data_IF_227265519315
#
_entry.id   IF_227265519315
#
_cell.length_a   1.000
_cell.length_b   1.000
_cell.length_c   1.000
_cell.angle_alpha   90.00
_cell.angle_beta   90.00
_cell.angle_gamma   90.00
#
_symmetry.space_group_name_H-M   'P 1'
#
loop_
_entity.id
_entity.type
_entity.pdbx_description
1 polymer ?
#
# COMPACT_ATOMS: atom_id res chain seq x y z
N UNK A 1 25.75 14.08 -0.13
CA UNK A 1 25.66 12.99 -0.36
C UNK A 1 25.15 12.46 0.39
N UNK A 2 24.35 11.30 -0.26
CA UNK A 2 23.89 10.14 0.84
C UNK A 2 24.79 9.25 0.74
N UNK A 3 25.19 9.07 2.44
CA UNK A 3 25.97 8.18 3.03
C UNK A 3 25.81 6.81 2.90
N UNK A 4 26.50 5.77 2.66
CA UNK A 4 25.96 4.42 2.78
C UNK A 4 25.30 4.11 4.26
N UNK A 5 25.40 4.54 5.13
CA UNK A 5 25.08 4.04 6.40
C UNK A 5 23.57 4.52 6.29
N UNK A 6 23.34 5.72 6.47
CA UNK A 6 22.19 6.78 6.28
C UNK A 6 21.01 5.71 5.34
N UNK A 7 21.73 5.31 3.90
CA UNK A 7 20.88 4.74 3.33
C UNK A 7 20.61 3.57 3.71
N UNK A 8 21.53 2.51 4.18
CA UNK A 8 21.09 1.22 5.15
C UNK A 8 20.15 1.29 6.19
N UNK A 9 20.26 2.72 7.01
CA UNK A 9 19.27 3.02 8.12
C UNK A 9 17.93 3.33 7.43
N UNK A 10 17.99 4.29 6.53
CA UNK A 10 16.57 4.60 6.01
C UNK A 10 15.64 2.99 5.13
N UNK A 11 16.35 2.31 4.50
CA UNK A 11 15.57 0.52 4.34
C UNK A 11 15.90 0.14 5.25
N UNK A 12 16.04 -0.15 6.23
CA UNK A 12 15.84 -0.81 7.95
C UNK A 12 14.41 -0.33 7.90
N UNK A 13 14.55 0.71 8.62
CA UNK A 13 12.84 1.69 8.69
C UNK A 13 11.85 1.52 8.01
N UNK A 14 12.70 1.27 6.28
CA UNK A 14 11.42 1.22 5.19
C UNK A 14 10.99 -0.35 5.51
N UNK A 15 11.60 -1.46 5.68
CA UNK A 15 11.11 -3.13 6.25
C UNK A 15 10.09 -2.58 6.93
N UNK A 16 10.72 -2.18 7.97
CA UNK A 16 9.63 -2.23 9.68
C UNK A 16 8.61 -1.30 9.29
N UNK A 17 8.82 -0.41 9.05
CA UNK A 17 6.84 0.70 8.74
C UNK A 17 6.47 -0.03 7.44
N UNK A 18 6.86 -0.84 6.26
CA UNK A 18 6.09 -1.41 5.51
C UNK A 18 5.27 -2.64 5.97
N UNK A 19 6.03 -3.54 6.49
CA UNK A 19 5.63 -4.55 7.18
C UNK A 19 4.92 -4.31 8.80
N UNK A 20 4.58 -2.95 9.37
CA UNK A 20 4.02 -3.11 10.23
C UNK A 20 2.41 -2.60 9.56
N UNK A 21 2.59 -1.45 8.68
CA UNK A 21 1.49 -1.34 7.71
C UNK A 21 0.68 -2.14 6.97
N UNK A 22 1.09 -3.39 6.44
CA UNK A 22 0.60 -4.45 6.05
C UNK A 22 0.02 -5.66 6.91
N UNK A 23 0.40 -5.26 7.98
CA UNK A 23 0.05 -6.34 8.74
C UNK A 23 -1.20 -5.83 9.68
N UNK A 24 -1.63 -4.57 9.70
CA UNK A 24 -2.92 -3.75 9.67
C UNK A 24 -4.28 -3.98 9.18
N UNK A 25 -4.53 -5.11 8.18
CA UNK A 25 -5.69 -5.51 7.53
C UNK A 25 -5.81 -6.86 8.05
N UNK A 26 -4.78 -7.45 8.61
CA UNK A 26 -4.66 -9.00 9.23
C UNK A 26 -5.01 -8.80 10.28
N UNK A 27 -4.44 -8.14 11.69
CA UNK A 27 -5.26 -7.25 12.81
C UNK A 27 -6.26 -7.24 12.68
N UNK A 28 -6.63 -6.04 11.92
CA UNK A 28 -7.89 -5.38 11.69
C UNK A 28 -9.19 -6.93 11.45
N UNK A 29 -8.77 -7.81 10.91
CA UNK A 29 -9.73 -9.18 10.81
C UNK A 29 -9.85 -9.58 11.75
N UNK A 30 -9.28 -10.29 12.87
CA UNK A 30 -8.67 -10.84 13.79
C UNK A 30 -9.60 -10.18 15.26
N UNK A 31 -8.95 -8.56 15.14
CA UNK A 31 -9.98 -7.47 16.38
C UNK A 31 -11.32 -7.36 15.57
N UNK A 32 -12.00 -7.00 14.82
CA UNK A 32 -13.40 -7.14 14.03
C UNK A 32 -14.30 -8.61 14.89
N UNK A 33 -13.74 -9.43 14.62
CA UNK A 33 -14.49 -11.02 15.33
C UNK A 33 -14.25 -10.88 16.69
N UNK A 34 -13.12 -10.22 17.31
CA UNK A 34 -12.72 -10.48 18.56
C UNK A 34 -13.82 -9.97 19.59
N UNK A 35 -14.08 -8.29 18.76
CA UNK A 35 -14.84 -7.66 19.64
C UNK A 35 -16.49 -8.17 18.79
N UNK A 36 -16.93 -8.57 18.43
CA UNK A 36 -17.61 -9.23 17.71
C UNK A 36 -18.93 -8.25 16.70
N UNK A 37 -17.68 -7.38 15.77
CA UNK A 37 -17.87 -6.66 14.83
C UNK A 37 -17.57 -6.90 13.61
N UNK A 38 -18.05 -6.45 12.48
CA UNK A 38 -17.96 -7.05 11.18
C UNK A 38 -16.95 -5.89 10.26
N UNK A 39 -17.06 -6.72 8.87
CA UNK A 39 -16.71 -5.88 7.26
C UNK A 39 -16.93 -4.04 7.43
N UNK A 40 -17.82 -3.60 7.79
CA UNK A 40 -18.04 -2.59 8.10
C UNK A 40 -17.24 -1.91 9.07
N UNK A 41 -16.75 -2.30 10.09
CA UNK A 41 -15.99 -1.53 11.06
C UNK A 41 -14.40 -0.79 10.14
N UNK A 42 -14.23 -2.50 9.44
CA UNK A 42 -12.89 -2.42 8.78
C UNK A 42 -12.49 -1.55 7.94
N UNK A 43 -13.73 -1.50 6.94
CA UNK A 43 -13.84 -0.37 6.02
C UNK A 43 -14.20 0.75 6.58
N UNK A 44 -14.25 1.10 7.09
CA UNK A 44 -14.69 2.70 8.28
C UNK A 44 -13.27 2.63 8.76
N UNK A 45 -12.43 1.90 9.50
CA UNK A 45 -11.09 2.01 9.88
C UNK A 45 -10.68 2.49 8.62
N UNK A 46 -10.18 1.45 7.88
CA UNK A 46 -9.27 1.98 6.85
C UNK A 46 -9.54 3.11 5.66
N UNK A 47 -10.74 3.27 5.75
CA UNK A 47 -11.22 4.66 4.76
C UNK A 47 -10.87 5.83 5.65
N UNK A 48 -10.96 6.18 7.03
CA UNK A 48 -10.61 6.91 7.90
C UNK A 48 -8.99 6.54 7.86
N UNK A 49 -8.17 6.04 8.03
CA UNK A 49 -6.88 5.79 8.14
C UNK A 49 -6.69 6.53 6.85
N UNK A 50 -7.30 5.76 5.52
CA UNK A 50 -6.17 6.38 4.39
C UNK A 50 -6.52 8.05 4.08
N UNK A 51 -7.57 8.67 4.92
CA UNK A 51 -7.80 10.01 4.75
C UNK A 51 -6.67 10.65 5.68
N UNK A 52 -6.73 9.99 7.21
CA UNK A 52 -5.68 10.45 7.69
C UNK A 52 -4.56 10.82 7.40
N UNK A 53 -3.89 9.41 6.66
CA UNK A 53 -2.55 9.55 6.44
C UNK A 53 -2.09 10.29 5.33
N UNK A 54 -3.34 10.34 4.35
CA UNK A 54 -3.30 11.96 3.01
C UNK A 54 -2.91 13.07 3.81
N UNK A 55 -3.79 13.21 4.50
CA UNK A 55 -3.54 14.61 5.07
C UNK A 55 -2.81 14.85 6.00
N UNK A 56 -2.21 14.38 7.07
CA UNK A 56 -0.75 14.23 7.23
C UNK A 56 0.58 14.09 5.85
N UNK A 57 0.52 13.11 5.33
CA UNK A 57 1.32 13.71 4.22
C UNK A 57 1.33 14.91 3.46
N UNK A 58 0.41 15.85 3.90
CA UNK A 58 0.29 17.03 3.01
C UNK A 58 1.38 18.16 4.10
N UNK A 59 1.17 17.65 5.40
CA UNK A 59 1.97 18.23 6.65
C UNK A 59 3.59 18.20 6.60
N UNK A 60 3.63 16.91 5.88
CA UNK A 60 5.60 16.37 6.01
C UNK A 60 6.54 17.22 5.95
N UNK A 61 6.12 18.09 4.73
CA UNK A 61 7.50 18.78 4.30
C UNK A 61 7.78 20.11 5.50
N UNK A 62 6.48 20.53 5.96
CA UNK A 62 6.84 21.58 7.37
C UNK A 62 6.99 20.99 8.16
N UNK A 63 6.82 19.93 8.48
CA UNK A 63 7.50 18.61 9.57
C UNK A 63 8.87 18.63 9.72
N UNK A 64 9.43 18.50 8.51
CA UNK A 64 11.06 17.77 8.51
C UNK A 64 11.53 19.18 8.32
N UNK A 65 10.87 20.60 7.76
CA UNK A 65 11.62 21.78 7.67
C UNK A 65 12.17 22.54 9.59
N UNK A 66 11.00 22.19 9.98
CA UNK A 66 10.85 22.45 11.60
C UNK A 66 11.95 21.38 12.53
N UNK A 67 11.63 19.80 12.23
CA UNK A 67 12.55 19.20 12.79
C UNK A 67 13.41 18.44 12.35
N UNK A 68 13.92 18.52 10.88
CA UNK A 68 14.95 17.77 9.91
C UNK A 68 14.20 16.34 9.27
N UNK A 69 14.76 15.72 8.73
CA UNK A 69 14.38 14.31 7.72
C UNK A 69 14.38 13.34 9.08
N UNK A 70 15.61 12.90 9.83
CA UNK A 70 15.95 12.17 10.71
C UNK A 70 14.87 12.30 11.79
N UNK A 71 14.71 13.30 12.37
CA UNK A 71 13.46 13.47 13.72
C UNK A 71 12.42 13.74 13.53
N UNK A 72 12.16 13.70 12.42
CA UNK A 72 10.83 13.66 11.68
C UNK A 72 10.78 11.64 11.00
N UNK A 73 11.60 11.62 11.06
CA UNK A 73 11.52 9.63 10.77
C UNK A 73 11.47 8.76 12.25
N UNK A 74 11.82 9.55 13.15
CA UNK A 74 11.81 9.33 14.59
C UNK A 74 10.52 9.45 15.23
N UNK A 75 10.09 10.54 15.22
CA UNK A 75 9.04 10.84 15.36
C UNK A 75 7.68 9.59 14.54
N UNK A 76 7.43 9.68 13.82
CA UNK A 76 6.80 9.13 13.03
C UNK A 76 6.92 7.40 13.31
N UNK A 77 7.96 7.14 13.36
CA UNK A 77 8.07 5.61 13.85
C UNK A 77 7.71 5.47 15.42
N UNK A 78 7.99 6.58 15.87
CA UNK A 78 7.12 6.60 17.40
C UNK A 78 5.58 6.77 17.17
N UNK A 79 5.15 7.47 16.79
CA UNK A 79 3.39 7.70 16.69
C UNK A 79 3.11 6.13 16.05
N UNK A 80 3.94 5.40 14.84
CA UNK A 80 3.59 3.95 14.61
C UNK A 80 3.36 3.09 15.77
N UNK A 81 4.72 3.06 16.48
CA UNK A 81 4.67 2.41 17.59
C UNK A 81 3.70 2.50 19.17
N UNK A 82 3.74 3.90 18.95
CA UNK A 82 2.93 4.13 19.91
C UNK A 82 1.20 3.73 19.58
N UNK A 83 0.56 4.08 18.36
CA UNK A 83 -1.10 3.61 17.74
C UNK A 83 -1.15 1.86 18.25
N UNK A 84 0.31 1.17 17.69
CA UNK A 84 0.15 -0.35 18.03
C UNK A 84 0.22 -0.92 19.09
N UNK A 85 1.02 -0.17 20.08
CA UNK A 85 0.80 -0.58 21.64
C UNK A 85 -0.62 0.16 22.68
N UNK A 86 -0.67 0.72 21.88
CA UNK A 86 -2.64 1.40 22.12
C UNK A 86 -3.01 0.58 22.34
N UNK A 87 -3.16 0.31 20.84
CA UNK A 87 -3.86 -0.76 20.26
C UNK A 87 -4.96 -2.06 21.25
N UNK A 88 -3.23 -2.48 21.35
CA UNK A 88 -3.40 -4.23 22.58
C UNK A 88 -4.26 -3.40 23.67
N UNK A 89 -4.34 -2.53 24.54
CA UNK A 89 -5.28 -1.98 25.57
C UNK A 89 -6.73 -1.89 24.95
N UNK A 90 -7.21 -1.67 23.71
CA UNK A 90 -8.37 -1.24 23.41
C UNK A 90 -9.52 -2.34 23.52
N UNK A 91 -10.39 -0.96 24.47
CA UNK A 91 -11.97 -2.29 25.09
C UNK A 91 -12.90 -2.77 23.84
N UNK A 92 -12.57 -2.32 22.48
CA UNK A 92 -13.67 -2.11 21.84
C UNK A 92 -12.50 -1.60 20.39
N UNK A 93 -13.63 -1.90 19.27
CA UNK A 93 -13.23 -1.62 18.01
C UNK A 93 -13.06 0.11 17.70
N UNK A 94 -13.60 0.95 18.19
CA UNK A 94 -13.39 2.29 18.24
C UNK A 94 -12.05 2.72 18.56
N UNK A 95 -11.75 2.38 19.67
CA UNK A 95 -10.41 2.98 19.84
C UNK A 95 -9.12 2.14 19.60
N UNK A 96 -9.36 0.89 19.43
CA UNK A 96 -8.64 0.09 18.59
C UNK A 96 -8.11 0.86 17.37
N UNK A 97 -9.49 1.18 16.38
CA UNK A 97 -9.48 2.01 15.19
C UNK A 97 -8.65 3.07 14.72
N UNK A 98 -9.00 4.07 15.76
CA UNK A 98 -8.08 5.22 16.38
C UNK A 98 -6.27 5.06 16.41
N UNK A 99 -6.19 4.00 17.29
CA UNK A 99 -4.87 3.55 17.50
C UNK A 99 -4.75 3.22 15.88
N UNK A 100 -4.74 2.52 15.69
CA UNK A 100 -4.36 2.05 14.18
C UNK A 100 -4.61 3.70 12.60
N UNK A 101 -5.12 4.24 12.96
CA UNK A 101 -5.59 5.52 12.29
C UNK A 101 -4.10 5.98 12.57
N UNK A 102 -3.54 5.91 13.72
CA UNK A 102 -2.36 7.13 14.20
C UNK A 102 -0.95 6.24 13.05
N UNK A 103 -1.29 5.08 12.85
CA UNK A 103 -0.25 3.95 12.74
C UNK A 103 0.36 4.07 11.17
N UNK A 104 -1.30 4.65 10.43
CA UNK A 104 -1.62 4.58 9.02
C UNK A 104 -1.45 6.04 8.79
N UNK A 105 -1.00 7.07 9.68
CA UNK A 105 -0.15 8.61 9.18
C UNK A 105 0.85 8.36 9.38
N UNK A 106 1.74 7.87 10.15
CA UNK A 106 2.51 7.38 10.21
C UNK A 106 3.18 7.10 9.30
N UNK A 107 2.70 5.62 8.42
CA UNK A 107 3.44 5.91 7.39
C UNK A 107 3.33 5.59 5.95
N UNK A 108 2.46 6.99 5.65
CA UNK A 108 2.00 8.29 4.89
C UNK A 108 3.29 8.96 5.21
N UNK A 109 3.63 9.63 6.03
CA UNK A 109 4.21 10.87 6.34
C UNK A 109 5.73 10.00 6.07
N UNK A 110 6.22 8.49 6.65
CA UNK A 110 7.69 8.25 6.43
C UNK A 110 7.99 7.57 5.49
N UNK A 111 7.07 7.67 4.15
CA UNK A 111 7.14 7.69 2.57
C UNK A 111 7.73 9.16 2.71
N UNK A 112 6.76 9.71 2.39
CA UNK A 112 6.80 11.08 2.06
C UNK A 112 8.40 11.63 2.21
N UNK A 113 8.62 11.73 3.58
CA UNK A 113 9.76 12.24 4.11
C UNK A 113 11.13 11.34 3.52
N UNK A 114 11.15 10.06 3.11
CA UNK A 114 12.16 9.28 2.81
C UNK A 114 12.65 9.15 1.28
N UNK A 115 11.55 9.38 0.72
CA UNK A 115 11.58 9.95 -0.90
C UNK A 115 12.09 10.86 -1.33
N UNK A 116 11.89 12.16 -0.16
CA UNK A 116 12.03 13.25 -0.31
C UNK A 116 14.05 13.53 0.14
N UNK A 117 13.76 12.83 1.12
CA UNK A 117 15.19 12.77 1.82
C UNK A 117 16.14 12.42 0.32
N UNK A 118 15.71 10.99 0.11
CA UNK A 118 16.67 10.41 -1.41
C UNK A 118 16.63 11.29 -2.09
N UNK A 119 15.72 12.14 -3.20
CA UNK A 119 15.26 12.99 -3.67
C UNK A 119 16.85 13.81 -3.68
N UNK A 120 17.00 15.07 -2.85
CA UNK A 120 17.45 15.60 -2.25
C UNK A 120 19.07 15.28 -1.88
N UNK A 121 19.48 14.03 -1.28
CA UNK A 121 20.53 13.53 -1.32
C UNK A 121 21.22 12.63 -2.20
N UNK A 122 20.36 12.47 -3.85
CA UNK A 122 21.14 11.23 -4.10
C UNK A 122 21.38 12.38 -5.70
N UNK A 123 22.89 11.75 -6.66
CA UNK A 123 22.83 12.41 -7.78
C UNK A 123 21.83 12.14 -8.80
N UNK A 124 21.53 12.87 -9.55
CA UNK A 124 19.96 12.93 -10.54
C UNK A 124 20.33 11.34 -11.29
N UNK A 125 21.54 11.45 -11.88
CA UNK A 125 22.00 10.53 -12.47
C UNK A 125 21.91 8.83 -11.62
N UNK A 126 21.51 8.73 -10.47
CA UNK A 126 21.44 7.52 -9.86
C UNK A 126 19.99 7.19 -9.26
N UNK A 127 19.45 8.92 -9.12
CA UNK A 127 17.91 8.76 -8.30
C UNK A 127 17.18 7.58 -8.94
N UNK A 128 17.05 7.52 -10.22
CA UNK A 128 16.11 6.48 -10.14
C UNK A 128 16.59 4.99 -10.01
N UNK A 129 17.93 4.31 -9.61
CA UNK A 129 17.96 3.45 -9.18
C UNK A 129 17.71 3.19 -7.51
N UNK A 130 18.31 3.99 -6.75
CA UNK A 130 18.15 4.23 -5.48
C UNK A 130 16.83 4.30 -4.88
N UNK A 131 15.95 5.14 -6.11
CA UNK A 131 14.23 4.83 -5.42
C UNK A 131 13.23 3.62 -5.96
N UNK A 132 13.95 3.10 -6.81
CA UNK A 132 13.90 1.01 -7.36
C UNK A 132 14.18 0.67 -6.02
N UNK A 133 15.50 0.07 -5.71
CA UNK A 133 16.33 -0.16 -4.72
C UNK A 133 15.47 -0.23 -3.49
N UNK A 134 15.58 1.11 -3.03
CA UNK A 134 14.87 1.29 -1.91
C UNK A 134 13.30 1.01 -2.31
N UNK A 135 12.12 1.34 -2.78
CA UNK A 135 10.98 0.36 -3.07
C UNK A 135 10.57 -1.39 -3.00
N UNK A 136 12.20 -1.90 -3.44
CA UNK A 136 12.21 -3.20 -3.51
C UNK A 136 12.50 -3.55 -1.94
N UNK A 137 13.28 -3.24 -1.22
CA UNK A 137 13.86 -2.96 -0.29
C UNK A 137 12.76 -3.51 1.11
N UNK A 138 11.85 -2.49 0.43
CA UNK A 138 10.55 -2.25 1.47
C UNK A 138 9.92 -3.65 1.81
N UNK A 139 9.60 -4.48 0.16
CA UNK A 139 8.95 -5.88 0.08
C UNK A 139 9.39 -6.22 0.94
N UNK A 140 10.83 -6.54 1.23
CA UNK A 140 11.19 -7.59 1.66
C UNK A 140 11.34 -8.07 3.19
N UNK A 141 10.43 -6.66 4.14
CA UNK A 141 9.79 -6.84 5.06
C UNK A 141 8.54 -6.97 5.36
N UNK A 142 7.81 -7.43 4.37
CA UNK A 142 6.50 -7.26 4.38
C UNK A 142 6.55 -8.58 4.30
N UNK A 143 6.81 -9.95 3.55
CA UNK A 143 6.98 -11.08 3.60
C UNK A 143 6.85 -11.76 5.20
N UNK A 144 8.02 -11.92 6.42
CA UNK A 144 8.14 -12.20 7.37
C UNK A 144 7.24 -11.59 8.38
N UNK A 145 6.79 -10.31 8.29
CA UNK A 145 6.41 -9.53 9.08
C UNK A 145 4.59 -9.64 9.28
N UNK A 146 4.43 -9.31 7.97
CA UNK A 146 2.78 -10.09 7.94
C UNK A 146 2.32 -11.33 7.69
N UNK A 147 3.28 -11.97 7.65
CA UNK A 147 3.37 -13.17 7.62
C UNK A 147 3.21 -14.03 9.35
N UNK A 148 4.06 -13.40 10.10
CA UNK A 148 4.06 -13.38 11.81
C UNK A 148 2.87 -12.86 12.35
N UNK A 149 2.60 -12.22 11.38
CA UNK A 149 1.64 -11.42 12.49
C UNK A 149 0.20 -12.06 11.99
N UNK A 150 0.07 -12.26 10.81
CA UNK A 150 -1.17 -13.44 10.67
C UNK A 150 -1.00 -14.95 11.08
N UNK A 151 -0.03 -15.71 11.36
CA UNK A 151 0.05 -16.50 12.30
C UNK A 151 -0.04 -16.27 13.88
N UNK A 152 0.51 -15.45 14.22
CA UNK A 152 0.35 -15.22 15.51
C UNK A 152 -0.67 -14.61 16.29
N UNK A 153 -1.89 -13.87 15.58
CA UNK A 153 -2.76 -13.30 15.88
C UNK A 153 -3.97 -14.51 15.70
N UNK A 154 -4.23 -15.56 15.13
CA UNK A 154 -4.75 -16.58 14.85
C UNK A 154 -4.77 -17.10 16.51
N UNK A 155 -3.54 -16.93 17.39
CA UNK A 155 -3.56 -18.01 18.40
C UNK A 155 -3.79 -17.02 19.53
N UNK A 156 -4.14 -17.98 20.65
CA UNK A 156 -4.30 -17.33 22.54
C UNK A 156 -2.92 -17.46 23.00
N UNK A 157 -2.16 -16.58 24.16
CA UNK A 157 -1.71 -16.64 24.65
C UNK A 157 -1.60 -16.65 25.94
N UNK A 158 -1.63 -17.16 27.19
CA UNK A 158 -2.06 -17.04 28.25
C UNK A 158 -3.39 -16.34 28.55
N UNK A 159 -4.53 -16.79 27.63
CA UNK A 159 -6.04 -16.22 27.80
C UNK A 159 -5.80 -14.69 26.72
N UNK A 160 -4.73 -13.95 26.19
CA UNK A 160 -4.71 -13.06 25.61
C UNK A 160 -4.58 -12.83 24.10
N UNK A 161 -5.74 -12.66 23.48
CA UNK A 161 -5.93 -13.11 21.99
C UNK A 161 -4.25 -12.30 21.17
N UNK A 162 -4.23 -13.73 19.75
CA UNK A 162 -2.74 -13.15 19.54
C UNK A 162 -2.47 -11.80 19.39
N UNK A 163 -4.08 -11.38 18.31
CA UNK A 163 -3.68 -9.82 18.07
C UNK A 163 -2.72 -9.01 18.75
N UNK A 164 -3.52 -9.01 20.47
CA UNK A 164 -3.01 -8.08 21.40
C UNK A 164 -1.53 -8.14 21.04
N UNK A 165 -1.06 -9.72 20.86
CA UNK A 165 0.38 -9.89 21.44
C UNK A 165 1.51 -9.30 20.51
N UNK A 166 0.46 -9.51 19.01
CA UNK A 166 1.12 -8.74 17.87
C UNK A 166 1.36 -7.51 18.31
N UNK A 167 0.56 -6.23 18.52
CA UNK A 167 0.45 -5.32 18.59
C UNK A 167 1.15 -4.59 19.62
N UNK A 168 1.65 -5.36 20.54
CA UNK A 168 2.72 -5.02 21.81
C UNK A 168 4.22 -5.18 21.07
N UNK A 169 4.56 -6.24 20.73
CA UNK A 169 5.62 -6.88 20.28
C UNK A 169 6.11 -5.75 18.83
N UNK A 170 5.30 -5.58 17.77
CA UNK A 170 5.59 -4.38 17.08
C UNK A 170 5.21 -3.13 17.46
N UNK A 171 4.37 -2.82 18.54
CA UNK A 171 4.74 -1.34 18.62
C UNK A 171 5.99 -1.23 19.55
N UNK A 172 6.34 -2.27 20.89
CA UNK A 172 7.11 -1.93 21.15
C UNK A 172 8.65 -2.29 20.23
N UNK A 173 8.80 -3.08 19.58
CA UNK A 173 10.22 -3.24 18.34
C UNK A 173 9.68 -1.79 17.59
N UNK A 174 8.74 -0.92 17.04
CA UNK A 174 9.24 0.21 16.44
C UNK A 174 9.19 1.72 17.32
N UNK A 175 8.62 1.45 18.56
CA UNK A 175 9.37 1.84 20.12
C UNK A 175 10.72 2.36 20.02
N UNK A 176 11.42 0.87 20.32
CA UNK A 176 12.49 0.77 20.29
C UNK A 176 13.42 1.12 19.46
N UNK A 177 13.19 0.89 17.88
CA UNK A 177 13.72 1.20 16.69
C UNK A 177 13.73 3.31 16.45
N UNK A 178 12.63 3.56 17.07
CA UNK A 178 12.04 5.55 16.92
C UNK A 178 13.32 5.69 18.24
N UNK A 179 13.90 5.28 19.20
CA UNK A 179 14.45 5.31 20.32
C UNK A 179 16.74 5.36 19.57
N UNK A 180 16.65 4.20 19.14
CA UNK A 180 17.52 3.89 18.58
C UNK A 180 17.70 5.29 17.39
N UNK A 181 17.22 5.77 16.88
CA UNK A 181 17.05 6.40 15.76
C UNK A 181 17.54 7.88 16.36
N UNK A 182 16.59 8.36 17.26
CA UNK A 182 16.34 9.69 17.96
C UNK A 182 18.07 9.44 18.69
N UNK A 183 18.85 8.74 19.57
CA UNK A 183 19.98 8.96 20.06
C UNK A 183 21.14 8.77 18.72
N UNK A 184 21.06 8.08 17.81
CA UNK A 184 21.52 7.64 16.97
C UNK A 184 22.32 9.27 15.19
N UNK A 185 20.86 9.69 16.02
CA UNK A 185 20.82 11.40 14.31
C UNK A 185 20.66 12.78 16.02
N UNK A 186 21.02 12.24 17.24
CA UNK A 186 21.16 13.57 18.39
C UNK A 186 21.74 14.30 17.71
N UNK A 187 21.64 15.54 17.51
CA UNK A 187 22.71 16.65 17.16
C UNK A 187 22.09 17.01 15.67
N UNK A 188 21.82 16.57 14.59
CA UNK A 188 21.79 16.89 13.41
C UNK A 188 20.61 18.14 13.41
N UNK A 189 21.38 19.08 12.61
CA UNK A 189 20.29 19.81 12.39
C UNK A 189 19.19 20.34 11.68
N UNK A 190 18.25 20.65 11.48
CA UNK A 190 17.53 20.94 10.82
C UNK A 190 17.81 21.95 9.03
N UNK A 191 17.87 20.69 7.92
CA UNK A 191 18.91 20.88 6.46
C UNK A 191 17.41 22.40 6.39
N UNK A 192 17.81 23.55 6.57
CA UNK A 192 17.37 24.66 6.14
C UNK A 192 17.81 24.67 4.26
N UNK A 193 17.00 23.96 3.34
CA UNK A 193 17.26 24.36 2.34
C UNK A 193 15.89 25.44 1.26
N UNK A 194 16.16 26.23 0.96
CA UNK A 194 15.23 27.47 0.71
C UNK A 194 15.16 26.95 -0.42
N UNK A 195 14.92 26.39 -1.40
CA UNK A 195 15.67 26.26 -2.93
C UNK A 195 14.22 25.02 -3.35
N UNK A 196 13.47 24.54 -2.47
CA UNK A 196 12.09 24.11 -2.80
C UNK A 196 11.04 24.74 -3.56
N UNK A 197 11.05 26.55 -3.45
CA UNK A 197 10.00 27.07 -3.77
C UNK A 197 10.78 27.24 -5.22
N UNK A 198 10.20 26.34 -5.83
CA UNK A 198 9.86 26.14 -7.19
C UNK A 198 8.24 26.28 -7.18
N UNK A 199 7.74 27.42 -7.36
CA UNK A 199 6.20 27.63 -7.25
C UNK A 199 5.84 26.66 -7.55
N UNK A 200 5.06 25.95 -7.12
CA UNK A 200 3.98 25.11 -6.87
C UNK A 200 2.64 25.70 -7.73
N UNK A 201 2.42 25.58 -9.33
CA UNK A 201 1.36 25.92 -9.91
C UNK A 201 0.61 24.65 -9.31
N UNK A 202 -0.84 24.59 -9.16
CA UNK A 202 -1.47 23.54 -9.22
C UNK A 202 -1.82 22.76 -10.54
N UNK A 203 -1.83 21.20 -10.30
CA UNK A 203 -1.59 20.19 -11.69
C UNK A 203 -2.71 20.76 -12.83
N UNK A 204 -2.64 21.54 -13.48
CA UNK A 204 -3.45 21.83 -14.56
C UNK A 204 -4.59 20.03 -15.21
N UNK A 205 -5.65 20.22 -14.64
CA UNK A 205 -6.64 19.53 -15.28
C UNK A 205 -6.89 19.67 -16.87
N UNK A 206 -6.04 20.73 -17.31
CA UNK A 206 -6.03 20.71 -18.80
C UNK A 206 -6.21 19.11 -19.72
N UNK A 207 -4.97 18.92 -18.86
CA UNK A 207 -4.90 17.08 -19.25
C UNK A 207 -5.68 16.58 -20.01
N UNK A 208 -6.81 16.34 -19.20
CA UNK A 208 -8.37 15.53 -19.29
C UNK A 208 -8.65 16.04 -20.73
N UNK A 209 -8.51 16.88 -21.50
CA UNK A 209 -8.58 17.10 -23.05
C UNK A 209 -8.09 15.96 -23.95
N UNK A 210 -6.65 15.47 -23.85
CA UNK A 210 -6.30 14.50 -24.40
C UNK A 210 -6.68 13.05 -23.70
N UNK A 211 -7.69 13.25 -24.87
CA UNK A 211 -8.17 11.71 -24.86
C UNK A 211 -7.53 10.01 -24.28
N UNK A 212 -6.38 10.23 -24.89
CA UNK A 212 -5.20 8.70 -24.41
C UNK A 212 -4.77 9.29 -22.82
N UNK A 213 -4.79 10.54 -22.80
CA UNK A 213 -4.26 10.99 -21.08
C UNK A 213 -5.56 10.22 -20.06
N UNK A 214 -6.84 10.71 -20.53
CA UNK A 214 -8.09 10.52 -19.93
C UNK A 214 -8.81 8.96 -19.67
N UNK A 215 -8.07 7.98 -20.62
CA UNK A 215 -8.20 6.82 -21.25
C UNK A 215 -7.38 5.77 -19.75
N UNK A 216 -5.83 6.30 -20.14
CA UNK A 216 -5.05 5.99 -19.20
C UNK A 216 -5.18 6.25 -17.51
N UNK A 217 -6.08 7.70 -17.58
CA UNK A 217 -6.21 7.60 -15.92
C UNK A 217 -7.73 6.53 -15.69
N UNK A 218 -8.41 7.04 -16.36
CA UNK A 218 -9.40 5.88 -16.08
C UNK A 218 -9.28 4.57 -16.05
N UNK A 219 -7.98 3.99 -16.96
CA UNK A 219 -7.85 2.80 -16.12
C UNK A 219 -7.25 2.43 -14.88
N UNK A 220 -6.47 3.53 -14.85
CA UNK A 220 -5.33 3.38 -13.86
C UNK A 220 -6.32 4.05 -12.60
N UNK A 221 -7.76 4.11 -12.39
CA UNK A 221 -8.70 4.31 -11.31
C UNK A 221 -9.32 2.99 -11.05
N UNK A 222 -9.59 2.29 -12.07
CA UNK A 222 -10.58 1.39 -12.17
C UNK A 222 -9.55 0.27 -11.71
N UNK A 223 -8.45 0.12 -11.69
CA UNK A 223 -7.72 -0.76 -11.40
C UNK A 223 -7.45 -0.65 -9.68
N UNK A 224 -7.16 0.68 -9.45
CA UNK A 224 -7.43 0.85 -7.79
C UNK A 224 -8.19 0.60 -7.14
N UNK A 225 -9.97 0.57 -7.63
CA UNK A 225 -11.07 0.51 -7.34
C UNK A 225 -10.92 -1.19 -7.11
N UNK A 226 -10.48 -2.18 -8.46
CA UNK A 226 -10.25 -3.55 -7.96
C UNK A 226 -9.16 -4.36 -7.08
N UNK A 227 -8.49 -3.33 -7.25
CA UNK A 227 -7.06 -4.01 -7.04
C UNK A 227 -6.54 -4.09 -5.62
N UNK A 228 -6.30 -2.69 -5.15
CA UNK A 228 -5.59 -2.22 -4.03
C UNK A 228 -6.36 -2.14 -2.89
N UNK A 229 -7.37 -3.09 -2.59
CA UNK A 229 -7.90 -3.84 -1.40
C UNK A 229 -8.22 -5.05 -1.07
N UNK A 230 -7.83 -5.78 -2.12
CA UNK A 230 -7.97 -7.12 -1.98
C UNK A 230 -7.72 -7.72 -0.84
N UNK A 231 -6.32 -7.44 -0.49
CA UNK A 231 -5.67 -8.32 1.24
C UNK A 231 -6.40 -7.62 2.37
N UNK A 232 -6.76 -6.62 1.77
CA UNK A 232 -7.57 -5.57 2.85
C UNK A 232 -9.08 -6.76 3.23
N UNK A 233 -9.45 -7.09 2.67
CA UNK A 233 -10.77 -7.89 2.94
C UNK A 233 -10.46 -9.27 3.01
N UNK A 234 -9.40 -10.07 2.34
CA UNK A 234 -9.33 -11.38 2.35
C UNK A 234 -8.92 -12.31 3.36
N UNK A 235 -8.75 -11.67 4.31
CA UNK A 235 -8.95 -12.78 5.86
C UNK A 235 -10.25 -12.77 5.96
N UNK A 236 -11.00 -11.87 6.30
CA UNK A 236 -12.67 -12.17 6.62
C UNK A 236 -13.28 -12.78 5.26
N UNK A 237 -12.89 -12.74 4.12
CA UNK A 237 -13.41 -13.46 3.10
C UNK A 237 -13.13 -14.98 3.36
N UNK A 238 -11.63 -15.43 3.74
CA UNK A 238 -11.36 -16.61 3.66
C UNK A 238 -12.24 -17.62 5.28
N UNK A 239 -12.08 -16.71 6.55
CA UNK A 239 -12.62 -17.04 7.34
C UNK A 239 -14.02 -17.04 7.52
N UNK A 240 -14.58 -16.41 6.59
CA UNK A 240 -16.51 -16.31 6.13
C UNK A 240 -16.32 -17.70 5.56
N UNK A 241 -15.36 -18.22 4.56
CA UNK A 241 -15.27 -19.73 4.24
C UNK A 241 -15.35 -20.60 4.96
N UNK A 242 -14.68 -20.58 6.18
CA UNK A 242 -14.69 -21.65 7.00
C UNK A 242 -12.83 -21.87 7.29
N UNK A 243 -12.46 -21.31 6.82
CA UNK A 243 -10.82 -21.88 6.88
C UNK A 243 -10.51 -21.28 8.38
N UNK A 244 -9.75 -22.43 8.65
CA UNK A 244 -9.38 -22.02 9.92
C UNK A 244 -8.48 -21.34 9.98
N UNK A 245 -8.38 -20.26 10.90
CA UNK A 245 -7.77 -18.88 11.21
C UNK A 245 -6.24 -19.02 11.51
N UNK A 246 -5.79 -20.07 11.43
CA UNK A 246 -4.82 -20.27 12.02
C UNK A 246 -3.80 -20.34 10.53
N UNK A 247 -4.72 -20.97 9.55
CA UNK A 247 -4.25 -21.36 8.17
C UNK A 247 -3.97 -19.61 7.48
N UNK A 248 -4.51 -18.66 7.93
CA UNK A 248 -4.73 -17.16 7.17
C UNK A 248 -2.88 -16.50 7.10
N UNK A 249 -2.22 -17.27 8.13
CA UNK A 249 -0.76 -16.86 7.58
C UNK A 249 0.04 -17.26 6.68
N UNK A 250 -0.39 -18.64 6.13
CA UNK A 250 -0.28 -18.94 4.67
C UNK A 250 -0.51 -18.31 3.55
N UNK A 251 -1.92 -17.85 3.14
CA UNK A 251 -2.35 -17.10 2.22
C UNK A 251 -1.23 -15.59 2.78
N UNK A 252 -1.35 -15.07 3.61
CA UNK A 252 -0.65 -13.55 3.83
C UNK A 252 0.67 -13.96 3.19
N UNK A 253 1.39 -15.03 3.67
CA UNK A 253 2.80 -15.38 3.12
C UNK A 253 2.91 -15.58 1.71
N UNK A 254 1.96 -16.42 1.11
CA UNK A 254 1.72 -16.85 -0.22
C UNK A 254 1.37 -15.37 -1.09
N UNK A 255 0.74 -14.09 -0.60
CA UNK A 255 0.06 -13.05 -1.35
C UNK A 255 1.68 -12.50 -1.18
N UNK A 256 2.15 -12.09 -0.45
CA UNK A 256 3.05 -11.26 -0.16
C UNK A 256 4.49 -12.01 -0.92
N UNK A 257 4.70 -12.90 -0.88
CA UNK A 257 5.77 -13.93 -1.97
C UNK A 257 5.89 -13.46 -3.26
N UNK A 258 4.09 -13.59 -3.93
CA UNK A 258 3.75 -13.23 -5.17
C UNK A 258 3.57 -11.75 -5.67
N UNK A 259 3.48 -11.00 -4.56
CA UNK A 259 3.76 -9.16 -4.59
C UNK A 259 4.87 -9.35 -4.97
N UNK A 260 6.20 -9.84 -4.52
CA UNK A 260 7.63 -9.43 -4.19
C UNK A 260 7.98 -10.07 -6.16
N UNK A 261 7.03 -11.06 -6.25
CA UNK A 261 7.65 -12.27 -7.61
C UNK A 261 6.94 -11.39 -8.57
N UNK A 262 5.78 -10.28 -8.66
CA UNK A 262 4.87 -9.75 -9.49
C UNK A 262 5.80 -8.60 -10.35
N UNK A 263 6.35 -7.68 -9.11
CA UNK A 263 7.07 -6.61 -9.34
C UNK A 263 8.62 -6.41 -10.09
N UNK A 264 9.05 -7.78 -9.97
CA UNK A 264 9.84 -8.29 -10.76
C UNK A 264 10.09 -8.67 -11.81
N UNK A 265 8.80 -9.29 -12.26
CA UNK A 265 8.32 -10.28 -13.21
C UNK A 265 7.62 -9.29 -14.05
N UNK A 266 6.68 -8.45 -13.80
CA UNK A 266 5.72 -7.67 -14.91
C UNK A 266 7.08 -6.06 -15.29
N UNK A 267 7.72 -5.61 -14.56
CA UNK A 267 8.60 -4.88 -15.44
C UNK A 267 9.66 -5.38 -16.74
N UNK A 268 9.63 -6.24 -16.78
CA UNK A 268 10.42 -7.34 -17.91
C UNK A 268 9.46 -7.43 -18.44
N UNK A 269 8.42 -8.10 -18.28
CA UNK A 269 7.24 -8.14 -19.56
C UNK A 269 7.06 -6.71 -20.02
N UNK A 270 7.06 -5.82 -19.19
CA UNK A 270 6.80 -4.46 -20.17
C UNK A 270 7.56 -4.37 -20.76
N UNK A 271 9.00 -4.21 -20.68
CA UNK A 271 9.88 -4.53 -21.86
C UNK A 271 9.59 -5.26 -22.83
N UNK A 272 9.21 -6.60 -22.47
CA UNK A 272 8.98 -7.32 -23.93
C UNK A 272 7.80 -7.15 -24.68
N UNK A 273 6.58 -7.09 -24.27
CA UNK A 273 5.47 -7.07 -24.44
C UNK A 273 5.06 -5.79 -24.97
N UNK A 274 5.24 -4.62 -24.25
CA UNK A 274 4.63 -3.26 -24.14
C UNK A 274 3.64 -3.05 -22.66
N UNK A 275 3.59 -2.20 -22.03
CA UNK A 275 2.82 -2.60 -21.37
C UNK A 275 1.14 -2.21 -21.37
N UNK A 276 0.75 -2.25 -22.07
CA UNK A 276 -0.83 -2.25 -22.65
C UNK A 276 -0.84 -3.89 -22.62
N UNK A 277 -0.41 -4.33 -23.64
CA UNK A 277 -0.85 -5.73 -23.67
C UNK A 277 -0.78 -6.91 -21.81
N UNK A 278 0.37 -6.06 -21.33
CA UNK A 278 0.59 -6.55 -19.87
C UNK A 278 -0.35 -6.17 -19.26
N UNK A 279 -0.97 -5.22 -18.84
CA UNK A 279 -1.95 -4.65 -18.27
C UNK A 279 -3.48 -5.16 -18.38
N UNK A 280 -3.70 -5.52 -19.69
CA UNK A 280 -5.12 -6.25 -20.43
C UNK A 280 -4.91 -7.56 -19.56
N UNK A 281 -3.69 -8.39 -20.13
CA UNK A 281 -3.41 -9.74 -19.55
C UNK A 281 -3.71 -9.53 -17.99
N UNK A 282 -2.88 -8.89 -17.51
CA UNK A 282 -3.30 -9.34 -15.81
C UNK A 282 -4.34 -9.01 -15.21
N UNK A 283 -5.11 -7.88 -15.93
CA UNK A 283 -6.31 -7.20 -15.57
C UNK A 283 -7.41 -8.60 -15.72
N UNK A 284 -7.44 -9.35 -17.01
CA UNK A 284 -7.94 -10.22 -17.27
C UNK A 284 -7.94 -11.27 -16.32
N UNK A 285 -6.54 -11.98 -16.07
CA UNK A 285 -5.95 -12.75 -15.02
C UNK A 285 -6.12 -12.56 -13.61
N UNK A 286 -6.51 -11.35 -13.27
CA UNK A 286 -7.29 -10.87 -11.95
C UNK A 286 -8.40 -11.37 -12.11
N UNK A 287 -9.43 -11.19 -12.70
CA UNK A 287 -10.78 -11.45 -13.00
C UNK A 287 -10.89 -12.50 -12.93
N UNK A 288 -10.09 -13.54 -13.50
CA UNK A 288 -10.55 -15.31 -13.18
C UNK A 288 -10.12 -15.62 -12.06
N UNK A 289 -9.19 -15.17 -11.42
CA UNK A 289 -8.54 -15.46 -10.01
C UNK A 289 -9.38 -15.08 -9.21
N UNK A 290 -10.18 -13.94 -9.36
CA UNK A 290 -11.28 -13.17 -8.53
C UNK A 290 -12.56 -14.15 -8.31
N UNK A 291 -12.91 -14.96 -9.78
CA UNK A 291 -13.68 -15.58 -10.17
C UNK A 291 -13.38 -16.89 -9.14
N UNK A 292 -12.40 -17.64 -9.42
CA UNK A 292 -11.61 -18.65 -8.66
C UNK A 292 -11.96 -18.44 -7.21
N UNK A 293 -11.57 -17.54 -6.68
CA UNK A 293 -11.24 -17.51 -5.43
C UNK A 293 -13.22 -17.38 -4.38
N UNK A 294 -13.46 -17.08 -5.35
CA UNK A 294 -15.28 -17.22 -4.89
C UNK A 294 -15.67 -18.80 -4.86
N UNK A 295 -14.88 -18.96 -5.83
CA UNK A 295 -15.26 -20.11 -6.06
C UNK A 295 -14.88 -21.65 -5.22
N UNK A 296 -13.83 -20.95 -5.02
CA UNK A 296 -12.52 -22.08 -4.40
C UNK A 296 -12.95 -22.51 -2.61
N UNK A 297 -12.99 -24.13 -2.71
CA UNK A 297 -13.48 -24.53 -0.98
C UNK A 297 -11.85 -25.39 -0.88
N UNK A 298 -11.21 -25.79 -1.88
CA UNK A 298 -9.88 -26.59 -1.37
C UNK A 298 -8.22 -25.35 -0.70
N UNK A 299 -8.22 -25.78 0.13
CA UNK A 299 -7.21 -25.22 0.51
C UNK A 299 -6.16 -25.02 0.07
N UNK A 300 -5.20 -25.69 -0.76
CA UNK A 300 -4.35 -26.10 -1.51
C UNK A 300 -4.64 -24.71 -2.83
N UNK A 301 -5.89 -25.13 -3.23
CA UNK A 301 -6.47 -23.94 -4.24
C UNK A 301 -6.18 -22.48 -4.27
N UNK A 302 -7.02 -22.46 -2.63
CA UNK A 302 -6.55 -20.88 -2.54
C UNK A 302 -5.33 -20.43 -2.06
N UNK A 303 -4.42 -21.17 -1.49
CA UNK A 303 -3.48 -20.71 -1.30
C UNK A 303 -2.47 -20.20 -2.56
N UNK A 304 -2.48 -21.31 -3.38
CA UNK A 304 -2.16 -21.02 -4.78
C UNK A 304 -2.64 -19.90 -5.52
N UNK A 305 -4.26 -19.26 -5.33
CA UNK A 305 -4.93 -18.24 -5.76
C UNK A 305 -4.57 -17.27 -5.26
N UNK A 306 -4.32 -17.15 -3.62
CA UNK A 306 -3.50 -16.18 -3.36
C UNK A 306 -2.15 -15.93 -3.78
N UNK A 307 -0.97 -16.43 -3.75
CA UNK A 307 0.38 -16.29 -4.79
C UNK A 307 -0.06 -15.67 -6.00
N UNK A 308 -0.81 -16.26 -6.68
CA UNK A 308 -1.25 -15.70 -8.09
C UNK A 308 -1.57 -13.82 -7.78
N UNK A 309 -2.66 -13.98 -6.90
CA UNK A 309 -3.04 -12.75 -6.92
C UNK A 309 -2.00 -11.72 -6.42
N UNK A 310 -1.14 -12.18 -5.54
CA UNK A 310 -0.42 -11.15 -4.92
C UNK A 310 0.73 -11.05 -6.24
N UNK A 311 1.03 -11.83 -7.11
CA UNK A 311 1.95 -11.61 -8.43
C UNK A 311 1.18 -10.14 -9.36
N UNK A 312 -0.28 -10.66 -9.77
CA UNK A 312 -0.56 -9.67 -10.36
C UNK A 312 -1.44 -8.36 -9.97
N UNK A 313 -1.61 -8.07 -8.23
CA UNK A 313 -2.09 -6.58 -7.59
C UNK A 313 -0.74 -6.57 -7.80
N UNK A 314 0.04 -6.83 -7.38
CA UNK A 314 1.26 -5.26 -6.69
C UNK A 314 2.20 -5.42 -8.22
N UNK A 315 1.90 -6.38 -9.05
CA UNK A 315 3.17 -6.67 -10.59
C UNK A 315 2.30 -5.59 -11.35
N UNK A 316 1.44 -4.81 -11.48
CA UNK A 316 0.45 -4.13 -12.03
C UNK A 316 1.16 -2.56 -11.58
N UNK A 317 1.56 -2.14 -10.73
CA UNK A 317 1.98 -1.41 -9.86
C UNK A 317 2.85 -0.82 -11.47
N UNK A 318 3.82 -1.05 -11.57
CA UNK A 318 4.80 -0.42 -12.40
C UNK A 318 4.43 -0.54 -14.03
N UNK A 319 3.51 -1.28 -14.33
CA UNK A 319 2.70 -0.76 -15.50
C UNK A 319 1.61 -0.11 -15.58
N UNK A 320 1.12 0.50 -14.71
CA UNK A 320 -0.03 1.49 -14.62
C UNK A 320 0.83 2.43 -14.79
N UNK A 321 2.38 2.63 -14.40
CA UNK A 321 3.07 3.88 -14.29
C UNK A 321 3.43 4.02 -15.74
N UNK A 322 3.89 3.05 -16.57
CA UNK A 322 3.79 3.20 -17.52
C UNK A 322 3.23 3.65 -18.99
N UNK A 323 1.50 2.95 -18.21
CA UNK A 323 0.36 3.59 -19.21
C UNK A 323 0.28 5.15 -19.11
N UNK A 324 -0.07 5.35 -17.67
CA UNK A 324 0.16 6.89 -18.11
C UNK A 324 0.53 7.69 -18.14
N UNK A 325 2.54 7.08 -18.37
CA UNK A 325 2.89 8.08 -18.86
C UNK A 325 3.24 7.52 -20.16
N UNK A 326 2.54 6.93 -21.29
CA UNK A 326 2.56 6.58 -22.54
C UNK A 326 2.33 7.75 -23.30
N UNK A 327 1.42 8.28 -22.64
CA UNK A 327 0.91 9.01 -23.55
C UNK A 327 1.11 10.98 -23.84
N UNK A 328 2.17 10.94 -22.47
CA UNK A 328 2.56 11.92 -22.38
C UNK A 328 3.95 12.70 -23.57
N UNK A 329 3.78 13.99 -24.07
CA UNK A 329 4.22 14.24 -24.83
C UNK A 329 5.67 15.21 -24.08
N UNK A 330 5.14 16.27 -23.49
CA UNK A 330 6.22 16.96 -22.80
C UNK A 330 6.32 16.91 -21.73
N UNK A 331 7.87 17.59 -20.79
CA UNK A 331 8.30 16.91 -19.66
C UNK A 331 7.09 17.85 -18.86
N UNK A 332 6.84 18.63 -18.65
CA UNK A 332 6.07 19.57 -17.76
C UNK A 332 4.90 18.44 -17.32
N UNK A 333 4.03 18.09 -18.32
CA UNK A 333 2.74 16.97 -18.22
C UNK A 333 2.97 16.12 -17.85
N UNK A 334 4.26 15.84 -17.69
CA UNK A 334 4.70 14.23 -16.37
C UNK A 334 4.28 14.87 -15.45
N UNK A 335 4.68 16.03 -14.97
CA UNK A 335 3.97 15.77 -13.53
C UNK A 335 2.82 16.39 -13.27
N UNK A 336 2.06 17.15 -13.99
CA UNK A 336 0.60 17.01 -13.58
C UNK A 336 -0.30 15.47 -13.82
N UNK A 337 0.40 14.71 -14.70
CA UNK A 337 -0.61 13.26 -14.58
C UNK A 337 -0.01 12.77 -13.59
N UNK A 338 1.20 12.45 -12.92
CA UNK A 338 1.80 11.92 -11.78
C UNK A 338 0.81 12.31 -10.90
N UNK A 339 0.89 13.61 -10.14
CA UNK A 339 -0.10 14.63 -9.32
C UNK A 339 -1.66 13.70 -9.11
N UNK A 340 -2.16 14.18 -10.50
CA UNK A 340 -3.49 13.88 -10.63
C UNK A 340 -3.87 12.28 -10.18
N UNK A 341 -3.10 11.89 -11.09
CA UNK A 341 -3.29 10.40 -10.76
C UNK A 341 -2.99 10.20 -9.27
N UNK A 342 -2.23 10.49 -8.42
CA UNK A 342 -1.73 10.20 -7.02
C UNK A 342 -3.22 10.68 -6.70
N UNK A 343 -3.43 11.72 -6.77
CA UNK A 343 -4.62 12.27 -6.01
C UNK A 343 -6.00 11.43 -6.47
N UNK A 344 -6.48 11.06 -7.60
CA UNK A 344 -7.28 10.37 -7.95
C UNK A 344 -7.61 9.06 -7.10
N UNK A 345 -6.59 8.17 -7.76
CA UNK A 345 -6.35 7.16 -6.69
C UNK A 345 -6.25 6.93 -5.27
N UNK A 346 -5.69 8.41 -4.68
CA UNK A 346 -6.22 8.63 -3.37
C UNK A 346 -7.44 8.33 -2.99
N UNK A 347 -8.02 9.12 -3.32
CA UNK A 347 -9.72 9.26 -3.70
C UNK A 347 -10.39 8.04 -3.68
N UNK A 348 -10.22 7.22 -4.62
CA UNK A 348 -10.44 6.11 -4.70
C UNK A 348 -10.01 4.83 -3.71
N UNK A 349 -8.83 5.33 -3.35
CA UNK A 349 -8.10 4.12 -1.89
C UNK A 349 -9.09 4.44 -0.72
N UNK A 350 -9.28 6.18 -0.51
CA UNK A 350 -9.94 6.44 0.70
C UNK A 350 -11.62 5.69 0.59
N UNK A 351 -12.13 6.10 -0.61
CA UNK A 351 -13.90 5.43 -0.60
C UNK A 351 -13.96 4.35 -0.57
N UNK A 352 -13.04 3.34 -1.45
CA UNK A 352 -13.03 1.61 -1.57
C UNK A 352 -13.56 0.74 -0.52
N UNK A 353 -12.89 1.41 0.66
CA UNK A 353 -12.67 0.23 1.81
C UNK A 353 -14.28 0.60 2.50
N UNK A 354 -14.60 1.78 2.50
CA UNK A 354 -15.92 2.08 2.89
C UNK A 354 -16.99 1.43 2.72
N UNK A 355 -17.16 1.53 1.37
CA UNK A 355 -17.83 1.08 0.20
C UNK A 355 -18.05 0.02 0.04
N UNK A 356 -16.88 -0.94 -0.06
CA UNK A 356 -16.82 -2.51 0.66
C UNK A 356 -16.98 -2.87 1.51
N UNK A 357 -16.79 -2.40 2.70
CA UNK A 357 -17.20 -2.55 4.18
C UNK A 357 -18.67 -2.78 3.90
N UNK A 358 -19.41 -1.88 3.64
CA UNK A 358 -21.15 -1.65 3.44
C UNK A 358 -21.49 -2.60 2.48
N UNK A 359 -21.46 -2.62 1.86
CA UNK A 359 -22.07 -3.78 0.62
C UNK A 359 -21.11 -5.32 1.16
N UNK A 360 -20.14 -5.50 1.57
CA UNK A 360 -19.96 -6.92 2.56
C UNK A 360 -20.93 -7.26 3.56
N UNK A 361 -21.22 -6.27 4.34
CA UNK A 361 -22.51 -6.26 5.18
C UNK A 361 -23.54 -6.35 4.93
N UNK A 362 -24.01 -5.72 3.61
CA UNK A 362 -25.36 -5.31 3.34
C UNK A 362 -25.24 -7.14 2.14
N UNK A 363 -24.79 -7.02 1.58
CA UNK A 363 -24.89 -8.58 0.56
C UNK A 363 -24.16 -9.69 0.94
N UNK A 364 -22.60 -9.73 0.99
CA UNK A 364 -21.79 -10.74 1.13
C UNK A 364 -20.33 -10.23 0.92
N UNK A 365 -19.38 -11.20 1.50
CA UNK A 365 -17.93 -11.04 1.40
C UNK A 365 -17.91 -11.34 -0.46
N UNK A 366 -18.42 -12.67 -0.79
CA UNK A 366 -18.56 -12.74 -1.80
C UNK A 366 -18.77 -12.02 -2.63
N UNK A 367 -19.58 -11.36 -2.79
CA UNK A 367 -20.07 -9.89 -3.88
C UNK A 367 -19.40 -8.74 -3.95
N UNK A 368 -18.60 -8.57 -2.98
CA UNK A 368 -17.65 -7.26 -3.47
C UNK A 368 -16.41 -8.40 -4.32
N UNK A 369 -15.98 -9.45 -3.99
CA UNK A 369 -15.34 -9.92 -5.34
C UNK A 369 -15.70 -10.22 -6.04
N UNK A 370 -17.23 -10.66 -6.21
CA UNK A 370 -17.69 -10.32 -7.67
C UNK A 370 -17.34 -9.33 -8.75
N UNK A 371 -17.71 -7.73 -7.21
CA UNK A 371 -17.62 -6.67 -8.30
C UNK A 371 -16.09 -6.03 -8.43
N UNK A 372 -14.92 -6.41 -7.28
CA UNK A 372 -14.18 -6.03 -8.29
C UNK A 372 -13.70 -7.09 -9.51
N UNK A 373 -14.27 -8.38 -9.74
CA UNK A 373 -13.71 -8.87 -11.02
C UNK A 373 -14.26 -7.96 -11.87
N UNK A 374 -15.48 -7.78 -11.81
CA UNK A 374 -16.36 -6.86 -13.09
C UNK A 374 -15.29 -5.44 -13.21
N UNK A 375 -14.97 -5.09 -12.11
CA UNK A 375 -14.15 -3.87 -12.59
C UNK A 375 -12.59 -4.01 -13.21
N UNK A 376 -12.31 -5.24 -12.43
CA UNK A 376 -10.88 -5.90 -13.47
C UNK A 376 -11.05 -5.93 -14.96
N UNK A 377 -11.94 -6.85 -14.95
CA UNK A 377 -12.59 -6.82 -16.52
C UNK A 377 -12.69 -5.46 -17.15
N UNK A 378 -13.60 -4.51 -16.73
CA UNK A 378 -13.90 -2.85 -17.14
C UNK A 378 -12.58 -2.36 -17.46
N UNK A 379 -11.70 -2.37 -16.59
CA UNK A 379 -10.66 -1.91 -16.50
C UNK A 379 -9.67 -1.95 -17.68
N UNK A 380 -9.55 -2.95 -18.32
CA UNK A 380 -9.44 -3.52 -19.53
C UNK A 380 -9.31 -2.89 -20.91
N UNK A 381 -10.78 -2.22 -20.51
CA UNK A 381 -11.55 -1.64 -21.70
C UNK A 381 -10.92 0.08 -22.70
N UNK A 382 -10.80 0.56 -21.69
CA UNK A 382 -9.95 2.02 -21.81
C UNK A 382 -8.54 1.80 -22.62
N UNK A 383 -7.89 0.97 -21.68
CA UNK A 383 -6.23 0.70 -22.74
C UNK A 383 -6.23 -0.27 -23.99
N UNK A 384 -7.41 -1.09 -24.06
CA UNK A 384 -7.71 -1.52 -25.92
C UNK A 384 -8.26 -0.33 -26.32
N UNK A 385 -9.34 0.66 -26.08
CA UNK A 385 -9.51 1.79 -26.93
C UNK A 385 -8.69 3.10 -27.11
N UNK A 386 -6.92 2.99 -26.50
CA UNK A 386 -6.18 3.64 -26.59
C UNK A 386 -5.44 3.46 -28.11
N UNK A 387 -5.62 4.50 -28.59
CA UNK A 387 -4.91 4.23 -29.81
C UNK A 387 -3.13 4.32 -29.83
N UNK A 388 -2.97 3.02 -30.97
CA UNK A 388 -1.69 2.80 -31.39
C UNK A 388 -0.72 3.76 -31.25
N UNK A 389 0.31 4.18 -30.65
CA UNK A 389 1.55 4.98 -30.90
C UNK A 389 2.38 4.12 -31.08
N UNK A 390 2.69 4.40 -32.67
CA UNK A 390 3.73 4.27 -33.27
C UNK A 390 4.89 4.81 -32.36
N UNK A 391 5.32 3.52 -31.70
CA UNK A 391 6.33 4.35 -31.26
C UNK A 391 7.89 4.46 -32.61
N UNK A 392 8.36 6.10 -32.94
CA UNK A 392 8.83 6.17 -33.88
C UNK A 392 10.18 5.76 -32.99
N UNK A 393 11.08 4.88 -33.79
CA UNK A 393 12.54 4.11 -33.02
C UNK A 393 13.40 5.66 -32.93
#
# INVERSE_FOLDING_TARGET
MLSRARYILLNAYHILIDGLFDAVPILLAFMVISFGEGEKAVGLIVSVGTAAGTAAGLGTLLLARKLGFMQTITLVTAVCGAGFCAATFSGNIVVAGLCFILAVAGYNVFHNIAFSYLTLHTERRRLGRVMSDFTAIGDVGRIPLVSLAAFAAAYSFGGFPGWRVVCITYGAAALAAALWLFFSCRGERPETREEASGGRSFPSFGIFKDREIFLAMLASILNAFSNDRIFTFLPLLLIGKGVDPKIIGSFALGFSVGSFLGKMACGRFVDSFGPRKVFVAAELLLTVLLCALIMADQLVLIVSIALLLGIVTKGTVPVIQAIITEPVRDAASYSDVFSINSFLRGITNMLTPLLFGFLASAWSMNAIYAIMAVVAAVAAVPVLLMRRFDSAR
#
